data_IF_103341484413
#
_entry.id   IF_103341484413
#
_cell.length_a   1.000
_cell.length_b   1.000
_cell.length_c   1.000
_cell.angle_alpha   90.00
_cell.angle_beta   90.00
_cell.angle_gamma   90.00
#
_symmetry.space_group_name_H-M   'P 1'
#
loop_
_entity.id
_entity.type
_entity.pdbx_description
1 polymer ?
#
# COMPACT_ATOMS: atom_id res chain seq x y z
N UNK A 1 -15.68 9.16 31.38
CA UNK A 1 -13.84 9.39 31.24
C UNK A 1 -13.28 8.29 31.30
N UNK A 2 -13.55 6.76 31.51
CA UNK A 2 -12.97 5.53 31.10
C UNK A 2 -12.90 5.59 29.75
N UNK A 3 -14.04 5.72 29.24
CA UNK A 3 -13.79 5.12 27.27
C UNK A 3 -13.54 6.10 26.94
N UNK A 4 -13.34 7.67 27.27
CA UNK A 4 -12.66 8.59 26.37
C UNK A 4 -10.69 8.17 26.57
N UNK A 5 -10.36 8.13 27.47
CA UNK A 5 -9.04 7.84 28.38
C UNK A 5 -8.61 6.36 27.13
N UNK A 6 -9.59 4.97 27.10
CA UNK A 6 -9.19 3.76 26.25
C UNK A 6 -9.20 4.52 24.68
N UNK A 7 -10.46 5.36 24.49
CA UNK A 7 -10.00 5.66 22.82
C UNK A 7 -8.65 6.32 22.34
N UNK A 8 -8.60 7.19 23.72
CA UNK A 8 -6.91 8.61 22.92
C UNK A 8 -6.23 6.98 23.67
N UNK A 9 -6.00 6.36 24.22
CA UNK A 9 -4.53 4.97 23.85
C UNK A 9 -4.54 4.30 22.97
N UNK A 10 -5.97 4.26 22.14
CA UNK A 10 -6.16 3.41 21.46
C UNK A 10 -5.90 4.28 19.79
N UNK A 11 -6.05 5.28 20.03
CA UNK A 11 -5.78 6.45 19.29
C UNK A 11 -4.20 6.58 18.71
N UNK A 12 -3.34 6.69 20.12
CA UNK A 12 -2.36 6.31 19.98
C UNK A 12 -1.00 5.59 19.58
N UNK A 13 -2.02 4.43 19.88
CA UNK A 13 -1.17 3.10 19.48
C UNK A 13 -1.52 2.57 17.89
N UNK A 14 -2.74 3.26 17.43
CA UNK A 14 -3.65 3.10 15.96
C UNK A 14 -1.94 4.04 15.31
N UNK A 15 -1.98 5.21 15.78
CA UNK A 15 -0.99 5.99 15.10
C UNK A 15 0.35 5.88 14.78
N UNK A 16 0.66 4.94 16.01
CA UNK A 16 2.39 4.34 15.83
C UNK A 16 2.56 3.00 15.27
N UNK A 17 1.13 2.00 15.30
CA UNK A 17 0.84 0.82 14.79
C UNK A 17 1.25 1.19 13.00
N UNK A 18 0.36 2.10 12.70
CA UNK A 18 0.29 2.60 11.21
C UNK A 18 1.80 3.30 10.99
N UNK A 19 2.05 4.33 11.70
CA UNK A 19 3.77 4.57 11.07
C UNK A 19 4.43 3.56 10.79
N UNK A 20 4.53 2.37 11.60
CA UNK A 20 5.59 1.49 11.38
C UNK A 20 5.07 0.65 10.22
N UNK A 21 3.78 0.27 10.08
CA UNK A 21 3.95 -0.70 8.91
C UNK A 21 3.41 0.36 7.24
N UNK A 22 3.46 1.52 7.59
CA UNK A 22 3.32 2.26 6.80
C UNK A 22 5.08 2.71 5.84
N UNK A 23 6.09 2.74 6.92
CA UNK A 23 7.39 2.68 6.91
C UNK A 23 7.98 1.14 6.48
N UNK A 24 7.65 0.84 6.93
CA UNK A 24 7.82 -0.99 6.41
C UNK A 24 7.91 -1.10 5.09
N UNK A 25 6.51 -0.53 4.26
CA UNK A 25 5.56 -0.32 2.89
C UNK A 25 6.53 0.25 2.37
N UNK A 26 7.28 1.14 2.70
CA UNK A 26 8.32 2.20 1.44
C UNK A 26 9.44 1.66 1.98
N UNK A 27 10.12 1.12 3.04
CA UNK A 27 11.23 0.31 3.26
C UNK A 27 11.62 -0.80 2.27
N UNK A 28 10.42 -1.42 1.93
CA UNK A 28 10.28 -2.54 1.10
C UNK A 28 10.46 -2.46 -0.16
N UNK A 29 9.77 -1.41 -0.83
CA UNK A 29 9.42 -0.85 -1.84
C UNK A 29 10.94 -0.19 -2.37
N UNK A 30 11.63 0.41 -1.86
CA UNK A 30 12.92 1.41 -1.73
C UNK A 30 14.04 0.39 -1.91
N UNK A 31 14.39 -0.77 -0.90
CA UNK A 31 15.20 -1.96 -1.06
C UNK A 31 14.73 -3.02 -2.66
N UNK A 32 13.60 -3.34 -2.99
CA UNK A 32 13.35 -4.08 -3.93
C UNK A 32 13.57 -4.04 -5.01
N UNK A 33 15.05 -4.29 -5.84
CA UNK A 33 15.05 -4.03 -7.12
C UNK A 33 13.99 -4.45 -7.77
N UNK A 34 14.00 -6.07 -7.99
CA UNK A 34 12.92 -6.91 -8.69
C UNK A 34 11.34 -5.85 -8.37
N UNK A 35 10.99 -5.74 -7.45
CA UNK A 35 9.89 -4.80 -7.50
C UNK A 35 10.35 -3.09 -8.27
N UNK A 36 11.34 -2.58 -7.88
CA UNK A 36 11.46 -1.03 -9.15
C UNK A 36 11.42 -2.09 -10.54
N UNK A 37 12.07 -2.83 -10.89
CA UNK A 37 12.14 -3.04 -12.43
C UNK A 37 10.80 -3.24 -12.69
N UNK A 38 9.81 -4.10 -12.18
CA UNK A 38 8.76 -4.43 -12.54
C UNK A 38 7.75 -2.88 -12.72
N UNK A 39 7.74 -1.93 -11.97
CA UNK A 39 7.19 -0.90 -12.14
C UNK A 39 7.66 0.06 -13.28
N UNK A 40 9.21 0.37 -13.19
CA UNK A 40 9.76 1.08 -14.13
C UNK A 40 10.39 0.68 -15.45
N UNK A 41 9.89 -0.55 -15.22
CA UNK A 41 10.90 -1.34 -16.83
C UNK A 41 12.58 -0.89 -17.24
N UNK A 42 12.69 -0.65 -18.36
CA UNK A 42 14.08 0.02 -18.83
C UNK A 42 14.41 1.47 -18.33
N UNK A 43 13.07 2.45 -17.55
CA UNK A 43 13.45 3.42 -16.77
C UNK A 43 14.16 3.30 -15.74
N UNK A 44 14.27 2.21 -15.15
CA UNK A 44 14.75 1.77 -13.69
C UNK A 44 16.24 2.49 -14.00
N UNK A 45 16.89 3.14 -12.94
CA UNK A 45 18.40 3.61 -13.09
C UNK A 45 19.27 2.98 -11.62
N UNK A 46 18.57 1.52 -11.00
CA UNK A 46 19.19 1.12 -9.96
C UNK A 46 19.60 1.95 -8.81
N UNK A 47 18.62 3.07 -8.61
CA UNK A 47 19.09 3.82 -7.40
C UNK A 47 17.79 3.88 -6.53
N UNK A 48 18.00 4.74 -5.53
CA UNK A 48 16.91 4.64 -4.83
C UNK A 48 16.01 5.59 -4.78
N UNK A 49 14.68 5.34 -4.63
CA UNK A 49 13.69 6.28 -5.39
C UNK A 49 13.10 7.35 -4.21
N UNK A 50 12.72 8.42 -4.53
CA UNK A 50 11.99 9.63 -3.83
C UNK A 50 10.52 8.83 -3.10
N UNK A 51 10.11 10.20 -2.34
CA UNK A 51 9.21 9.83 -1.42
C UNK A 51 8.05 9.33 -2.53
N UNK A 52 7.88 10.56 -3.35
CA UNK A 52 6.62 10.37 -4.44
C UNK A 52 6.61 9.12 -5.05
N UNK A 53 7.44 8.91 -5.84
CA UNK A 53 7.89 7.67 -6.57
C UNK A 53 7.60 6.49 -5.69
N UNK A 54 7.93 6.36 -4.46
CA UNK A 54 7.84 4.71 -3.42
C UNK A 54 6.00 4.81 -3.31
N UNK A 55 5.67 6.23 -2.91
CA UNK A 55 4.00 6.31 -2.62
C UNK A 55 2.89 5.85 -3.58
N UNK A 56 3.82 6.69 -4.98
CA UNK A 56 2.67 5.94 -6.08
C UNK A 56 3.07 4.38 -6.48
N UNK A 57 4.38 3.66 -6.35
CA UNK A 57 3.91 1.97 -5.97
C UNK A 57 3.53 1.56 -5.00
N UNK A 58 3.50 1.86 -3.68
CA UNK A 58 2.74 1.73 -2.56
C UNK A 58 1.38 1.82 -3.59
N UNK A 59 0.43 2.61 -3.54
CA UNK A 59 -0.88 2.86 -4.13
C UNK A 59 -1.10 2.17 -5.55
N UNK A 60 -0.45 2.13 -6.62
CA UNK A 60 -0.78 1.01 -7.59
C UNK A 60 -0.04 -0.69 -7.31
N UNK A 61 0.77 -1.00 -5.89
CA UNK A 61 0.57 -2.60 -5.52
C UNK A 61 -1.33 -2.43 -4.45
N UNK A 62 -1.48 -1.36 -4.20
CA UNK A 62 -2.94 -1.46 -3.58
C UNK A 62 -3.69 -1.47 -4.32
N UNK A 63 -4.22 -0.88 -5.67
CA UNK A 63 -4.88 -0.83 -6.77
C UNK A 63 -5.07 -2.54 -7.10
N UNK A 64 -4.00 -2.66 -7.61
CA UNK A 64 -3.81 -4.32 -8.08
C UNK A 64 -3.85 -5.31 -7.49
N UNK A 65 -4.00 -5.53 -5.72
CA UNK A 65 -4.33 -6.27 -5.10
C UNK A 65 -5.80 -6.36 -4.91
N UNK A 66 -6.30 -5.22 -5.26
CA UNK A 66 -7.55 -4.85 -4.61
C UNK A 66 -8.58 -5.35 -5.56
N UNK A 67 -7.92 -5.08 -7.09
CA UNK A 67 -8.68 -5.61 -8.27
C UNK A 67 -9.09 -6.84 -8.56
N UNK A 68 -7.44 -7.55 -8.00
CA UNK A 68 -7.40 -8.79 -8.13
C UNK A 68 -7.84 -9.61 -7.10
N UNK A 69 -8.68 -9.11 -6.01
CA UNK A 69 -9.44 -9.84 -5.29
C UNK A 69 -10.77 -9.75 -5.60
N UNK A 70 -11.48 -9.00 -6.45
CA UNK A 70 -12.65 -9.13 -7.52
C UNK A 70 -12.15 -10.59 -8.33
N UNK A 71 -11.30 -10.41 -9.38
CA UNK A 71 -11.41 -11.54 -10.21
C UNK A 71 -10.02 -11.25 -10.79
N UNK A 72 -9.12 -12.17 -11.44
CA UNK A 72 -8.16 -11.94 -12.69
C UNK A 72 -8.56 -11.18 -13.70
N UNK A 73 -9.91 -11.65 -14.08
CA UNK A 73 -10.78 -11.12 -15.38
C UNK A 73 -10.86 -9.91 -15.10
N UNK A 74 -11.16 -9.57 -13.99
CA UNK A 74 -11.21 -8.01 -13.73
C UNK A 74 -9.66 -6.74 -13.70
N UNK A 75 -8.85 -7.57 -13.20
CA UNK A 75 -7.23 -7.15 -13.76
C UNK A 75 -6.51 -6.74 -14.67
N UNK A 76 -7.24 -8.56 -15.32
CA UNK A 76 -6.82 -8.02 -17.15
C UNK A 76 -7.54 -6.67 -18.24
N UNK A 77 -9.02 -6.67 -17.83
CA UNK A 77 -9.79 -5.68 -18.40
C UNK A 77 -9.56 -4.22 -17.83
N UNK A 78 -8.42 -4.45 -16.75
CA UNK A 78 -8.17 -3.01 -16.35
C UNK A 78 -6.93 -2.16 -16.89
N UNK A 79 -5.94 -3.55 -17.37
CA UNK A 79 -4.82 -2.96 -18.26
C UNK A 79 -4.90 -3.32 -19.42
N UNK A 80 -5.65 -4.10 -19.90
CA UNK A 80 -6.05 -3.68 -21.57
C UNK A 80 -6.51 -2.09 -22.00
N UNK A 81 -7.36 -1.44 -20.59
CA UNK A 81 -7.99 -0.12 -20.86
C UNK A 81 -7.35 1.02 -20.42
N UNK A 82 -6.36 0.57 -19.44
CA UNK A 82 -5.41 1.24 -18.47
C UNK A 82 -4.00 1.22 -18.33
N UNK A 83 -3.10 1.75 -18.09
CA UNK A 83 -1.75 1.69 -17.41
C UNK A 83 -1.37 2.54 -16.46
N UNK A 84 -1.42 2.29 -15.82
CA UNK A 84 -0.46 2.86 -14.51
C UNK A 84 0.74 3.26 -14.21
N UNK A 85 1.48 2.37 -14.94
CA UNK A 85 3.25 2.52 -14.61
C UNK A 85 3.61 2.53 -15.97
N UNK A 86 4.93 2.45 -16.83
CA UNK A 86 6.34 2.05 -17.93
C UNK A 86 5.90 0.47 -18.18
N UNK A 87 6.53 -0.11 -16.51
CA UNK A 87 6.58 -1.41 -16.70
C UNK A 87 5.91 -2.60 -16.17
N UNK A 88 4.81 -1.70 -16.03
CA UNK A 88 3.07 -2.28 -15.64
C UNK A 88 2.44 -2.66 -16.20
N UNK A 89 2.03 -3.81 -16.81
CA UNK A 89 1.29 -4.41 -17.55
C UNK A 89 0.29 -5.94 -16.64
N UNK A 90 -0.65 -6.28 -17.41
CA UNK A 90 -0.92 -7.12 -16.57
C UNK A 90 -0.73 -9.04 -16.06
N UNK A 91 0.57 -9.35 -16.65
CA UNK A 91 1.52 -10.14 -16.13
C UNK A 91 2.37 -9.50 -15.18
N UNK A 92 2.59 -8.47 -15.33
CA UNK A 92 3.80 -8.27 -14.27
C UNK A 92 2.90 -7.67 -13.42
N UNK A 93 2.25 -7.28 -13.34
CA UNK A 93 0.53 -6.74 -11.98
C UNK A 93 0.22 -8.38 -11.43
N UNK A 94 0.17 -9.67 -12.23
CA UNK A 94 -0.05 -11.06 -11.57
C UNK A 94 1.24 -11.04 -10.99
N UNK A 95 2.45 -11.14 -11.54
CA UNK A 95 3.89 -11.47 -10.43
C UNK A 95 3.92 -10.47 -9.22
N UNK A 96 3.42 -9.18 -8.64
CA UNK A 96 3.23 -8.55 -8.03
C UNK A 96 2.35 -8.81 -6.84
N UNK A 97 1.03 -9.63 -6.82
CA UNK A 97 0.17 -10.58 -6.38
C UNK A 97 1.02 -11.72 -6.11
N UNK A 98 1.76 -12.19 -6.46
CA UNK A 98 2.35 -13.40 -6.17
C UNK A 98 3.53 -13.50 -5.51
N UNK A 99 4.18 -12.50 -5.77
CA UNK A 99 5.55 -12.50 -5.56
C UNK A 99 5.72 -11.40 -3.84
N UNK A 100 5.09 -10.78 -3.52
CA UNK A 100 4.90 -9.67 -2.73
C UNK A 100 4.18 -9.11 -2.14
N UNK A 101 3.55 -10.47 -1.89
CA UNK A 101 2.44 -10.68 -0.48
C UNK A 101 2.95 -10.17 0.63
N UNK A 102 4.05 -9.96 1.04
CA UNK A 102 4.75 -9.56 2.12
C UNK A 102 4.31 -7.83 2.51
N UNK A 103 4.91 -7.42 0.89
CA UNK A 103 4.60 -5.61 1.14
C UNK A 103 2.94 -5.36 1.25
N UNK A 104 2.28 -6.36 0.45
CA UNK A 104 0.77 -6.00 0.46
C UNK A 104 -0.02 -6.58 1.87
N UNK A 105 0.70 -7.26 2.56
CA UNK A 105 0.53 -7.24 4.14
C UNK A 105 1.15 -6.29 4.94
N UNK A 106 1.86 -5.31 4.70
CA UNK A 106 2.29 -4.12 5.29
C UNK A 106 1.20 -2.96 5.08
N UNK A 107 1.28 -2.92 3.68
CA UNK A 107 0.13 -2.16 3.28
C UNK A 107 -1.53 -2.35 3.88
N UNK A 108 -1.84 -3.64 3.80
CA UNK A 108 -3.20 -4.06 4.67
C UNK A 108 -3.10 -3.45 5.71
N UNK A 109 -2.08 -3.78 6.86
CA UNK A 109 -2.37 -3.41 8.36
C UNK A 109 -2.04 -2.08 8.06
N UNK A 110 -1.17 -1.22 7.14
CA UNK A 110 -1.49 0.86 7.61
C UNK A 110 -2.52 0.84 7.40
N UNK A 111 -3.17 0.60 6.10
CA UNK A 111 -4.67 0.87 6.00
C UNK A 111 -5.81 0.49 7.02
N UNK A 112 -5.40 -0.37 7.76
CA UNK A 112 -6.30 -0.84 8.79
C UNK A 112 -6.28 0.17 10.12
N UNK A 113 -5.04 0.36 10.24
CA UNK A 113 -4.59 1.55 11.39
C UNK A 113 -5.30 2.83 11.27
N UNK A 114 -4.82 3.26 9.80
CA UNK A 114 -5.34 4.18 9.15
C UNK A 114 -6.62 4.56 9.35
N UNK A 115 -7.53 3.63 9.05
CA UNK A 115 -8.96 3.83 9.18
C UNK A 115 -9.43 4.02 10.57
N UNK A 116 -9.08 3.14 11.40
CA UNK A 116 -9.17 3.05 13.17
C UNK A 116 -8.28 4.37 13.52
N UNK A 117 -7.44 5.82 12.96
CA UNK A 117 -7.25 6.45 13.90
C UNK A 117 -8.08 7.68 12.81
N UNK A 118 -8.69 7.35 11.95
CA UNK A 118 -9.91 8.47 11.71
C UNK A 118 -10.86 8.19 11.85
N UNK A 119 -11.34 6.68 12.19
CA UNK A 119 -13.10 6.66 13.26
C UNK A 119 -12.20 7.17 14.57
N UNK A 120 -11.57 6.84 15.24
CA UNK A 120 -11.55 7.05 16.95
C UNK A 120 -11.00 8.68 16.75
N UNK A 121 -10.58 9.33 15.94
CA UNK A 121 -10.50 10.60 15.62
C UNK A 121 -11.91 11.30 15.50
N UNK A 122 -12.93 10.99 14.93
CA UNK A 122 -14.25 10.92 14.87
C UNK A 122 -15.60 10.95 16.08
N UNK A 123 -14.81 9.43 16.37
CA UNK A 123 -15.42 9.53 17.39
C UNK A 123 -15.01 10.14 19.00
N UNK A 124 -13.77 10.85 19.04
CA UNK A 124 -13.14 12.03 20.05
C UNK A 124 -13.79 13.20 19.96
N UNK A 125 -14.37 13.41 18.65
CA UNK A 125 -14.94 14.95 18.80
C UNK A 125 -16.48 15.00 18.95
N UNK A 126 -16.94 13.44 18.78
CA UNK A 126 -18.34 13.21 19.40
C UNK A 126 -19.10 13.30 20.55
N UNK A 127 -17.71 12.17 21.40
CA UNK A 127 -17.60 12.15 22.99
C UNK A 127 -17.44 13.12 23.46
#
# INVERSE_FOLDING_TARGET
>A
MLIKDLLVIYLLLSVVLWAIFHQFSARYVNRNEALKSIFYGSLYKNKSMDVANIEAVILSVTFVNIISLFSEKSLKIFFENRKLFYGLDFNSAMSVVEQHKKLWFYIKLSIFFGSTIVISSVMLFWL
#
